data_IF_391149996618
#
_entry.id   IF_391149996618
#
_cell.length_a   1.000
_cell.length_b   1.000
_cell.length_c   1.000
_cell.angle_alpha   90.00
_cell.angle_beta   90.00
_cell.angle_gamma   90.00
#
_symmetry.space_group_name_H-M   'P 1'
#
loop_
_entity.id
_entity.type
_entity.pdbx_description
1 polymer ?
#
# COMPACT_ATOMS: atom_id res chain seq x y z
N UNK A 1 26.03 11.09 -0.91
CA UNK A 1 25.97 10.61 0.88
C UNK A 1 25.58 9.49 0.90
N UNK A 2 24.57 9.09 0.55
CA UNK A 2 23.67 7.71 1.10
C UNK A 2 24.44 6.24 0.30
N UNK A 3 25.01 6.36 -1.11
CA UNK A 3 25.78 5.30 -1.89
C UNK A 3 26.93 5.69 -2.15
N UNK A 4 27.72 6.71 -1.56
CA UNK A 4 29.17 7.01 -1.62
C UNK A 4 29.16 7.54 -2.97
N UNK A 5 28.62 7.03 -4.00
CA UNK A 5 29.07 8.08 -5.43
C UNK A 5 27.74 7.64 -6.49
N UNK A 6 27.15 8.35 -7.24
CA UNK A 6 25.73 8.40 -7.80
C UNK A 6 26.17 6.98 -8.41
N UNK A 7 27.01 6.51 -8.90
CA UNK A 7 27.43 5.01 -9.76
C UNK A 7 26.68 3.83 -8.94
N UNK A 8 27.11 3.80 -7.37
CA UNK A 8 26.90 3.14 -6.28
C UNK A 8 25.52 3.19 -6.05
N UNK A 9 25.06 3.61 -5.94
CA UNK A 9 24.03 4.60 -5.69
C UNK A 9 22.64 4.22 -6.60
N UNK A 10 22.93 4.44 -7.91
CA UNK A 10 22.42 3.58 -8.93
C UNK A 10 22.61 2.25 -9.11
N UNK A 11 23.82 1.78 -8.84
CA UNK A 11 23.59 -0.02 -8.92
C UNK A 11 22.61 -0.30 -7.33
N UNK A 12 22.82 0.01 -6.76
CA UNK A 12 21.71 -0.01 -5.49
C UNK A 12 19.96 -0.44 -6.18
N UNK A 13 20.28 1.09 -6.69
CA UNK A 13 18.30 1.18 -7.31
C UNK A 13 18.16 0.21 -7.67
N UNK A 14 18.86 -0.77 -8.86
CA UNK A 14 18.74 -1.51 -9.99
C UNK A 14 18.71 -2.81 -9.06
N UNK A 15 19.59 -3.38 -7.92
CA UNK A 15 19.65 -4.25 -6.96
C UNK A 15 18.04 -4.26 -6.33
N UNK A 16 17.99 -3.36 -6.05
CA UNK A 16 16.90 -3.10 -5.23
C UNK A 16 15.33 -3.65 -6.27
N UNK A 17 15.45 -2.98 -7.61
CA UNK A 17 14.55 -3.01 -8.30
C UNK A 17 14.53 -4.72 -8.72
N UNK A 18 15.23 -5.60 -8.97
CA UNK A 18 15.65 -6.66 -9.14
C UNK A 18 14.58 -7.51 -7.96
N UNK A 19 15.16 -7.15 -6.57
CA UNK A 19 14.65 -7.77 -5.37
C UNK A 19 13.19 -7.82 -5.08
N UNK A 20 12.82 -6.61 -5.81
CA UNK A 20 11.00 -6.47 -5.87
C UNK A 20 10.65 -6.80 -6.59
N UNK A 21 11.30 -7.60 -7.21
CA UNK A 21 10.43 -8.47 -8.81
C UNK A 21 9.87 -7.31 -10.05
N UNK A 22 10.99 -6.00 -10.40
CA UNK A 22 10.60 -4.56 -11.32
C UNK A 22 11.55 -5.25 -12.55
N UNK A 23 10.49 -6.53 -12.96
CA UNK A 23 11.33 -7.21 -14.60
C UNK A 23 11.56 -6.69 -15.61
N UNK A 24 11.26 -5.28 -15.69
CA UNK A 24 11.35 -4.50 -16.72
C UNK A 24 11.80 -2.82 -16.37
N UNK A 25 12.86 -2.97 -15.32
CA UNK A 25 13.27 -1.75 -14.83
C UNK A 25 14.51 -1.58 -15.12
N UNK A 26 14.82 -0.54 -15.68
CA UNK A 26 16.28 -0.07 -15.00
C UNK A 26 16.91 1.18 -15.07
N UNK A 27 17.65 1.49 -14.34
CA UNK A 27 17.71 3.07 -13.92
C UNK A 27 19.14 3.08 -14.45
N UNK A 28 19.94 4.52 -14.70
CA UNK A 28 20.98 4.95 -15.43
C UNK A 28 21.34 5.87 -14.65
N UNK A 29 20.47 6.69 -14.02
CA UNK A 29 20.77 7.85 -13.02
C UNK A 29 20.07 7.63 -11.78
N UNK A 30 20.05 8.84 -10.97
CA UNK A 30 19.36 8.50 -9.85
C UNK A 30 18.06 10.04 -9.77
N UNK A 31 17.94 10.67 -10.79
CA UNK A 31 17.31 12.15 -10.88
C UNK A 31 16.24 11.77 -12.24
N UNK A 32 16.30 10.55 -12.87
CA UNK A 32 15.31 10.95 -13.82
C UNK A 32 15.34 11.79 -14.60
N UNK A 33 16.70 12.49 -14.93
CA UNK A 33 16.52 13.84 -15.84
C UNK A 33 17.84 13.17 -17.41
N UNK A 34 17.58 11.92 -17.45
CA UNK A 34 18.76 11.55 -18.96
C UNK A 34 18.10 11.27 -19.88
N UNK A 35 18.62 11.79 -20.94
CA UNK A 35 17.95 11.26 -22.41
C UNK A 35 18.08 9.86 -23.08
N UNK A 36 19.06 9.06 -22.03
CA UNK A 36 19.02 7.66 -22.20
C UNK A 36 18.09 6.75 -22.43
N UNK A 37 17.73 6.09 -23.41
CA UNK A 37 16.37 5.14 -23.60
C UNK A 37 16.98 3.63 -22.79
N UNK A 38 17.76 3.86 -21.97
CA UNK A 38 18.20 2.67 -21.31
C UNK A 38 17.70 2.58 -19.64
N UNK A 39 17.50 4.25 -19.66
CA UNK A 39 16.61 4.51 -18.48
C UNK A 39 15.03 4.39 -18.45
N UNK A 40 14.61 3.60 -18.05
CA UNK A 40 13.05 2.45 -18.38
C UNK A 40 11.96 2.51 -17.33
N UNK A 41 11.58 1.85 -17.20
CA UNK A 41 10.67 1.07 -16.38
C UNK A 41 9.28 1.02 -17.04
N UNK A 42 8.25 0.41 -15.95
CA UNK A 42 6.44 0.06 -16.38
C UNK A 42 5.65 0.44 -15.54
N UNK A 43 5.00 0.73 -15.83
CA UNK A 43 3.38 0.90 -15.02
C UNK A 43 3.36 0.02 -13.62
N UNK A 44 3.46 -1.04 -14.29
CA UNK A 44 3.53 -2.32 -13.38
C UNK A 44 4.72 -2.43 -11.78
N UNK A 45 5.84 -2.08 -12.41
CA UNK A 45 7.10 -1.86 -11.90
C UNK A 45 6.68 -0.56 -10.99
N UNK A 46 6.77 0.59 -11.22
CA UNK A 46 6.72 1.68 -10.45
C UNK A 46 5.61 1.29 -9.24
N UNK A 47 3.92 0.24 -9.52
CA UNK A 47 2.77 0.28 -8.91
C UNK A 47 3.59 -0.72 -7.75
N UNK A 48 4.48 -1.73 -7.79
CA UNK A 48 5.30 -2.55 -7.55
C UNK A 48 5.48 -1.87 -5.80
N UNK A 49 7.27 -0.71 -7.07
CA UNK A 49 7.61 -0.04 -6.01
C UNK A 49 7.19 0.93 -5.26
N UNK A 50 6.22 1.62 -5.32
CA UNK A 50 5.04 2.07 -4.59
C UNK A 50 4.19 1.76 -3.42
N UNK A 51 4.07 0.51 -3.94
CA UNK A 51 3.40 -0.39 -2.95
C UNK A 51 4.47 -0.47 -1.92
N UNK A 52 5.73 -0.87 -2.13
CA UNK A 52 6.67 -1.27 -1.29
C UNK A 52 6.84 -0.39 -0.13
N UNK A 53 7.14 1.12 -0.81
CA UNK A 53 7.10 2.25 -0.30
C UNK A 53 6.35 2.47 1.06
N UNK A 54 4.37 2.74 0.57
CA UNK A 54 3.85 2.77 1.52
C UNK A 54 3.26 1.96 2.48
N UNK A 55 3.85 0.61 2.33
CA UNK A 55 3.95 -0.18 3.00
C UNK A 55 4.75 -0.74 4.24
N UNK A 56 6.04 -0.47 3.69
CA UNK A 56 7.25 -0.19 4.93
C UNK A 56 7.65 0.98 4.90
N UNK A 57 7.78 1.70 4.42
CA UNK A 57 8.08 2.93 4.91
C UNK A 57 6.70 4.28 5.24
N UNK A 58 5.43 4.21 5.42
CA UNK A 58 4.59 4.76 5.57
C UNK A 58 4.64 6.14 6.01
N UNK A 59 5.46 6.42 6.59
CA UNK A 59 5.92 8.27 7.02
C UNK A 59 5.64 8.96 5.46
N UNK A 60 6.62 8.27 4.58
CA UNK A 60 6.92 8.94 3.35
C UNK A 60 5.35 9.61 3.12
N UNK A 61 4.27 9.43 3.62
CA UNK A 61 3.06 9.53 2.91
C UNK A 61 2.45 11.13 3.62
N UNK A 62 3.04 11.17 4.96
CA UNK A 62 3.01 12.75 5.90
C UNK A 62 3.94 13.76 5.03
N UNK A 63 4.91 13.24 3.94
CA UNK A 63 5.17 14.13 3.52
C UNK A 63 5.34 14.62 1.60
N UNK A 64 4.44 13.40 1.08
CA UNK A 64 3.94 13.38 -0.02
C UNK A 64 2.18 13.94 -0.10
N UNK A 65 2.05 13.88 1.37
CA UNK A 65 0.40 14.50 1.19
C UNK A 65 0.08 16.13 1.30
N UNK A 66 1.88 16.86 1.78
CA UNK A 66 1.53 18.11 2.02
C UNK A 66 1.47 18.71 0.45
N UNK A 67 0.25 19.74 0.55
CA UNK A 67 0.38 20.74 -0.49
C UNK A 67 0.92 21.91 -1.03
N UNK A 68 1.03 22.22 0.02
CA UNK A 68 1.87 23.78 0.32
C UNK A 68 2.66 23.54 1.73
N UNK A 69 3.77 24.44 1.41
CA UNK A 69 4.65 24.87 2.43
C UNK A 69 5.79 25.37 2.12
N UNK A 70 5.89 26.32 3.26
CA UNK A 70 6.90 27.59 3.49
C UNK A 70 8.26 26.80 3.70
N UNK A 71 9.41 27.18 3.14
CA UNK A 71 10.42 27.20 3.81
C UNK A 71 11.74 28.18 3.85
N UNK A 72 12.06 28.41 4.15
CA UNK A 72 13.01 29.15 4.63
C UNK A 72 14.55 29.02 3.98
N UNK A 73 15.33 29.72 2.95
CA UNK A 73 16.53 29.24 2.26
C UNK A 73 17.31 30.32 3.00
N UNK A 74 18.42 29.70 3.48
CA UNK A 74 19.42 30.65 4.20
C UNK A 74 20.55 30.44 3.42
N UNK A 75 20.97 31.73 2.49
CA UNK A 75 22.30 31.27 2.15
C UNK A 75 23.38 32.71 2.62
N UNK A 76 24.75 32.19 2.26
CA UNK A 76 25.51 33.88 2.71
C UNK A 76 25.11 35.00 2.28
N UNK A 77 24.13 35.52 1.75
CA UNK A 77 23.73 36.41 1.18
C UNK A 77 22.38 37.10 1.79
N UNK A 78 21.72 36.27 2.80
CA UNK A 78 20.71 36.33 3.57
C UNK A 78 19.71 35.13 3.63
N UNK A 79 18.94 35.45 4.20
CA UNK A 79 17.52 34.90 4.47
C UNK A 79 16.03 35.07 3.02
N UNK A 80 16.09 33.91 2.84
CA UNK A 80 14.59 34.01 1.70
C UNK A 80 13.75 32.59 2.25
N UNK A 81 12.37 33.15 2.29
CA UNK A 81 11.28 32.75 1.96
C UNK A 81 10.64 32.19 0.55
N UNK A 82 10.43 30.76 0.85
CA UNK A 82 9.99 30.54 -0.40
C UNK A 82 8.69 29.39 -0.21
N UNK A 83 7.48 29.49 -0.71
CA UNK A 83 6.23 28.53 -1.13
C UNK A 83 6.46 27.37 -2.04
N UNK A 84 6.44 26.17 -1.70
CA UNK A 84 6.50 24.98 -2.18
C UNK A 84 5.33 24.71 -2.71
N UNK A 85 5.12 24.33 -3.63
CA UNK A 85 3.43 24.02 -4.28
C UNK A 85 3.67 22.41 -4.86
N UNK A 86 3.10 21.46 -4.08
CA UNK A 86 3.27 20.11 -4.93
C UNK A 86 2.54 20.11 -6.33
N UNK A 87 3.40 19.60 -6.92
CA UNK A 87 3.22 18.91 -8.45
C UNK A 87 1.94 18.57 -8.79
N UNK A 88 1.20 17.23 -7.15
CA UNK A 88 0.42 16.24 -7.75
C UNK A 88 -1.13 16.87 -7.33
N UNK A 89 -1.59 17.56 -8.36
CA UNK A 89 -2.99 18.28 -8.32
C UNK A 89 -4.08 17.62 -7.62
N UNK A 90 -3.72 15.93 -7.42
CA UNK A 90 -4.88 15.05 -7.41
C UNK A 90 -5.23 15.23 -5.93
N UNK A 91 -4.15 15.67 -4.69
CA UNK A 91 -4.16 16.00 -3.26
C UNK A 91 -5.24 17.58 -3.58
N UNK A 92 -5.42 17.95 -4.22
CA UNK A 92 -7.11 18.97 -4.05
C UNK A 92 -7.97 18.36 -4.73
N UNK A 93 -7.97 17.60 -6.10
CA UNK A 93 -8.98 17.68 -7.00
C UNK A 93 -9.63 16.04 -6.48
N UNK A 94 -9.20 15.37 -5.81
CA UNK A 94 -9.53 13.80 -5.75
C UNK A 94 -9.33 13.25 -4.62
N UNK A 95 -10.56 13.41 -3.96
CA UNK A 95 -11.36 12.78 -2.24
C UNK A 95 -10.01 11.40 -1.91
N UNK A 96 -9.19 11.60 -0.75
CA UNK A 96 -8.97 10.82 -0.32
C UNK A 96 -7.55 10.87 -0.89
N UNK A 97 -7.22 11.64 -1.93
CA UNK A 97 -5.51 11.07 -2.23
C UNK A 97 -4.48 11.80 -1.08
N UNK A 98 -3.46 10.69 -0.67
CA UNK A 98 -2.19 11.25 -0.08
C UNK A 98 -1.39 10.77 -0.50
N UNK A 99 -1.04 10.73 -2.14
CA UNK A 99 0.31 11.15 -2.58
C UNK A 99 0.50 10.56 -4.11
N UNK A 100 1.38 10.55 -4.78
CA UNK A 100 2.89 9.91 -4.14
C UNK A 100 3.49 10.74 -5.04
N UNK A 101 3.59 10.53 -6.22
CA UNK A 101 4.89 10.83 -6.68
C UNK A 101 4.38 11.50 -8.40
N UNK A 102 4.76 12.88 -8.60
CA UNK A 102 4.66 12.99 -10.55
C UNK A 102 5.90 13.37 -10.70
N UNK A 103 6.49 12.88 -12.35
CA UNK A 103 7.47 12.99 -13.13
C UNK A 103 7.00 13.62 -14.33
N UNK A 104 7.87 14.28 -15.29
CA UNK A 104 7.89 14.91 -15.94
C UNK A 104 9.31 15.18 -16.65
N UNK A 105 9.36 14.76 -18.16
CA UNK A 105 10.52 15.10 -19.15
C UNK A 105 10.15 15.05 -20.52
N UNK A 106 10.77 15.79 -21.29
CA UNK A 106 11.00 15.59 -22.81
C UNK A 106 10.18 14.30 -23.26
N UNK A 107 11.43 13.66 -22.92
CA UNK A 107 10.77 11.91 -22.94
C UNK A 107 9.89 10.77 -22.79
N UNK A 108 9.65 11.19 -21.38
CA UNK A 108 8.98 10.08 -20.51
C UNK A 108 7.13 10.99 -20.59
N UNK A 109 7.49 12.01 -20.78
CA UNK A 109 6.19 13.24 -20.90
C UNK A 109 5.70 13.34 -19.42
N UNK A 110 4.37 13.15 -19.67
CA UNK A 110 3.72 13.70 -17.98
C UNK A 110 3.35 11.56 -17.29
N UNK A 111 3.79 11.70 -15.90
CA UNK A 111 3.81 10.56 -15.32
C UNK A 111 3.12 11.00 -13.75
N UNK A 112 2.53 10.11 -13.24
CA UNK A 112 2.20 10.03 -11.80
C UNK A 112 1.87 8.89 -11.31
N UNK A 113 2.36 8.28 -10.23
CA UNK A 113 1.77 7.58 -9.14
C UNK A 113 1.25 7.82 -8.19
N UNK A 114 -0.26 7.84 -8.36
CA UNK A 114 -1.45 8.28 -7.35
C UNK A 114 -1.34 7.00 -6.22
N UNK A 115 -1.52 7.84 -5.20
CA UNK A 115 -2.43 6.90 -4.09
C UNK A 115 -3.56 7.64 -3.56
N UNK A 116 -4.16 6.72 -3.29
CA UNK A 116 -5.81 7.58 -2.58
C UNK A 116 -6.01 6.06 -1.74
N UNK A 117 -6.90 6.84 -0.42
CA UNK A 117 -7.09 5.97 0.62
C UNK A 117 -9.04 6.02 0.77
N UNK A 118 -9.86 5.05 0.90
CA UNK A 118 -11.11 5.31 1.54
C UNK A 118 -11.79 4.14 2.38
N UNK A 119 -12.30 4.48 3.21
CA UNK A 119 -12.84 2.91 4.09
C UNK A 119 -11.63 1.85 4.04
N UNK A 120 -10.82 2.35 4.22
CA UNK A 120 -10.09 1.12 4.86
C UNK A 120 -9.32 0.45 3.64
N UNK A 121 -9.58 0.80 2.31
CA UNK A 121 -8.75 0.53 1.14
C UNK A 121 -7.96 1.92 0.48
N UNK A 122 -6.60 1.14 0.40
CA UNK A 122 -5.63 2.01 -0.15
C UNK A 122 -5.50 1.31 -1.40
N UNK A 123 -5.12 2.34 -2.51
CA UNK A 123 -5.17 2.11 -3.95
C UNK A 123 -4.02 2.89 -4.64
N UNK A 124 -3.47 2.24 -5.78
CA UNK A 124 -2.26 2.92 -6.28
C UNK A 124 -2.89 2.99 -7.73
N UNK A 125 -2.57 3.84 -8.43
CA UNK A 125 -2.55 4.38 -9.83
C UNK A 125 -1.37 4.68 -9.94
N UNK A 126 -1.13 4.20 -11.49
CA UNK A 126 -0.12 4.54 -11.97
C UNK A 126 -0.69 5.36 -13.62
N UNK A 127 0.20 6.41 -13.67
CA UNK A 127 -0.20 6.50 -15.22
C UNK A 127 1.32 7.26 -15.81
N UNK A 128 1.42 6.39 -16.52
CA UNK A 128 2.80 7.12 -17.87
C UNK A 128 3.13 7.41 -18.75
N UNK A 129 3.63 8.34 -19.58
CA UNK A 129 3.78 8.72 -21.26
C UNK A 129 2.50 9.75 -22.03
N UNK A 130 1.86 10.26 -20.43
CA UNK A 130 0.06 10.72 -20.94
C UNK A 130 1.08 12.04 -21.95
N UNK A 131 -0.35 12.66 -22.87
CA UNK A 131 0.30 13.34 -23.77
C UNK A 131 -0.01 15.01 -22.80
N UNK A 132 -0.53 15.10 -21.77
CA UNK A 132 -0.36 16.31 -21.17
C UNK A 132 -0.44 16.13 -19.93
N UNK A 133 -0.32 17.43 -18.54
CA UNK A 133 -0.51 17.43 -17.55
C UNK A 133 -1.53 17.07 -16.62
N UNK A 134 -2.83 17.61 -17.23
CA UNK A 134 -4.24 17.36 -17.15
C UNK A 134 -4.79 15.88 -17.09
N UNK A 135 -4.27 15.07 -18.50
CA UNK A 135 -4.72 13.96 -18.84
C UNK A 135 -4.46 12.72 -17.72
N UNK A 136 -2.95 12.71 -17.50
CA UNK A 136 -2.48 12.24 -16.75
C UNK A 136 -3.29 11.84 -15.48
N UNK A 137 -3.62 13.10 -14.85
CA UNK A 137 -4.74 13.20 -13.46
C UNK A 137 -5.77 13.11 -14.02
N UNK A 138 -6.55 12.94 -14.74
CA UNK A 138 -7.88 12.61 -15.32
C UNK A 138 -7.61 11.17 -15.58
N UNK A 139 -6.66 10.82 -15.99
CA UNK A 139 -6.76 8.78 -16.13
C UNK A 139 -6.33 8.61 -14.61
N UNK A 140 -5.61 8.84 -13.88
CA UNK A 140 -5.26 8.40 -12.85
C UNK A 140 -6.78 8.24 -11.73
N UNK A 141 -7.52 9.56 -12.15
CA UNK A 141 -8.78 9.36 -11.36
C UNK A 141 -9.65 8.61 -11.80
N UNK A 142 -9.68 8.49 -12.96
CA UNK A 142 -10.14 7.06 -13.81
C UNK A 142 -10.63 6.45 -12.93
N UNK A 143 -9.19 5.66 -13.37
CA UNK A 143 -8.41 4.50 -12.66
C UNK A 143 -9.10 4.31 -11.33
N UNK A 144 -8.42 5.34 -10.69
CA UNK A 144 -9.22 5.09 -8.81
C UNK A 144 -10.78 4.95 -8.79
N UNK A 145 -11.38 5.75 -9.66
CA UNK A 145 -12.43 5.45 -9.18
C UNK A 145 -12.95 4.08 -9.65
N UNK A 146 -12.62 3.37 -10.58
CA UNK A 146 -12.84 2.24 -10.45
C UNK A 146 -12.76 1.27 -10.33
N UNK A 147 -11.43 1.39 -9.78
CA UNK A 147 -10.93 0.61 -8.23
C UNK A 147 -11.70 0.39 -7.48
N UNK A 148 -12.39 1.81 -6.62
CA UNK A 148 -12.95 2.04 -5.57
C UNK A 148 -14.23 1.60 -5.81
N UNK A 149 -14.88 1.70 -7.11
CA UNK A 149 -16.45 0.82 -7.40
C UNK A 149 -16.02 -1.33 -7.50
N UNK A 150 -14.87 -1.70 -6.92
CA UNK A 150 -14.90 -2.74 -7.58
C UNK A 150 -14.35 -2.98 -6.10
N UNK A 151 -14.08 -2.22 -5.26
CA UNK A 151 -13.41 -3.28 -4.12
C UNK A 151 -14.60 -2.73 -2.99
N UNK A 152 -14.30 -3.99 -2.16
CA UNK A 152 -15.34 -3.74 -1.23
C UNK A 152 -14.90 -4.95 0.33
N UNK A 153 -14.72 -3.73 1.24
CA UNK A 153 -14.37 -4.94 2.60
C UNK A 153 -15.41 -5.29 3.57
N UNK A 154 -14.97 -6.78 3.47
CA UNK A 154 -15.91 -7.48 4.94
C UNK A 154 -15.11 -7.92 5.74
N UNK A 155 -15.79 -7.24 7.00
CA UNK A 155 -15.25 -7.83 8.48
C UNK A 155 -16.11 -8.34 9.01
N UNK A 156 -16.03 -9.79 9.76
CA UNK A 156 -16.54 -10.32 10.41
C UNK A 156 -16.43 -9.96 11.47
N UNK A 157 -17.84 -8.96 11.90
CA UNK A 157 -18.07 -8.04 13.56
C UNK A 157 -18.47 -9.06 14.39
N UNK A 158 -19.35 -10.50 13.76
CA UNK A 158 -19.89 -11.08 14.74
C UNK A 158 -19.39 -12.61 14.80
N UNK A 159 -18.42 -12.80 15.72
CA UNK A 159 -18.00 -14.01 15.72
C UNK A 159 -19.19 -15.16 16.68
N UNK A 160 -19.38 -16.31 16.43
CA UNK A 160 -20.08 -17.34 17.04
C UNK A 160 -19.74 -17.20 18.41
N UNK A 161 -20.31 -17.37 19.51
CA UNK A 161 -19.76 -17.79 21.23
C UNK A 161 -19.03 -18.99 21.19
N UNK A 162 -17.76 -19.12 21.36
CA UNK A 162 -16.92 -19.82 21.84
C UNK A 162 -17.10 -20.91 22.71
N UNK A 163 -17.25 -22.40 22.52
CA UNK A 163 -17.02 -23.18 23.80
C UNK A 163 -16.20 -22.74 24.59
N UNK A 164 -16.22 -23.54 26.20
CA UNK A 164 -15.11 -24.08 26.64
C UNK A 164 -14.39 -25.34 25.87
N UNK A 165 -13.57 -25.29 26.34
CA UNK A 165 -12.62 -26.83 26.10
C UNK A 165 -11.67 -27.25 27.31
N UNK A 166 -11.83 -29.10 27.30
CA UNK A 166 -11.34 -29.15 28.50
C UNK A 166 -9.78 -29.35 28.76
N UNK A 167 -9.25 -29.55 29.27
CA UNK A 167 -7.83 -29.94 29.85
C UNK A 167 -7.74 -30.52 30.99
N UNK A 168 -6.85 -31.33 30.00
CA UNK A 168 -6.62 -33.18 30.46
C UNK A 168 -5.17 -32.27 30.90
N UNK A 169 -4.74 -33.14 32.21
CA UNK A 169 -3.83 -33.05 33.76
C UNK A 169 -3.22 -31.35 33.53
N UNK A 170 -4.51 -30.76 33.80
CA UNK A 170 -4.25 -29.12 34.06
C UNK A 170 -4.92 -29.09 35.63
N UNK A 171 -4.58 -28.26 36.13
CA UNK A 171 -5.16 -27.66 37.47
C UNK A 171 -6.84 -27.06 37.20
N UNK A 172 -7.09 -26.86 35.94
CA UNK A 172 -8.26 -26.09 35.83
C UNK A 172 -9.04 -27.13 34.87
N UNK A 173 -10.47 -28.06 35.06
CA UNK A 173 -10.79 -28.46 34.01
C UNK A 173 -11.18 -28.35 32.86
N UNK A 174 -11.24 -27.04 32.43
CA UNK A 174 -11.93 -25.85 31.34
C UNK A 174 -11.16 -24.66 31.15
N UNK A 175 -10.88 -24.68 30.05
CA UNK A 175 -10.32 -23.40 29.45
C UNK A 175 -11.27 -22.29 28.38
N UNK A 176 -10.98 -21.15 28.20
CA UNK A 176 -11.65 -20.41 27.39
C UNK A 176 -10.78 -20.39 26.23
N UNK A 177 -11.53 -20.12 24.93
CA UNK A 177 -10.73 -20.20 23.99
C UNK A 177 -11.07 -18.56 23.25
N UNK A 178 -10.85 -18.14 22.72
CA UNK A 178 -10.82 -16.90 21.05
C UNK A 178 -10.75 -16.92 20.19
N UNK A 179 -11.02 -15.69 19.39
CA UNK A 179 -10.60 -15.84 17.96
C UNK A 179 -9.21 -14.44 18.31
N UNK A 180 -8.15 -15.18 17.58
CA UNK A 180 -6.89 -14.34 17.25
C UNK A 180 -7.41 -12.97 16.85
N UNK A 181 -8.16 -13.10 15.87
CA UNK A 181 -8.27 -11.13 15.20
C UNK A 181 -10.47 -11.66 14.85
N UNK A 182 -10.62 -10.18 14.36
CA UNK A 182 -11.55 -10.20 13.50
C UNK A 182 -11.11 -10.70 11.97
N UNK A 183 -11.66 -11.81 11.01
CA UNK A 183 -11.34 -12.02 10.02
C UNK A 183 -11.97 -10.55 9.03
N UNK A 184 -11.20 -10.07 8.12
CA UNK A 184 -10.90 -9.27 7.45
C UNK A 184 -11.37 -9.96 5.76
N UNK A 185 -11.73 -9.44 4.61
CA UNK A 185 -11.38 -9.72 3.52
C UNK A 185 -11.82 -8.63 2.83
N UNK A 186 -10.72 -8.48 1.50
CA UNK A 186 -11.13 -7.62 0.25
C UNK A 186 -11.84 -8.32 -1.12
N UNK A 187 -12.55 -7.76 -1.12
CA UNK A 187 -13.42 -8.45 -2.77
C UNK A 187 -12.71 -7.46 -3.57
N UNK A 188 -12.45 -7.93 -4.65
CA UNK A 188 -11.51 -6.59 -5.47
C UNK A 188 -12.45 -7.20 -7.73
N UNK A 189 -13.71 -7.87 -7.17
CA UNK A 189 -14.41 -8.00 -8.09
C UNK A 189 -15.70 -7.53 -8.92
N UNK A 190 -15.82 -6.13 -7.76
CA UNK A 190 -17.33 -5.22 -7.86
C UNK A 190 -18.39 -6.25 -7.05
N UNK A 191 -18.34 -7.31 -6.57
CA UNK A 191 -19.29 -8.60 -6.06
C UNK A 191 -18.84 -7.97 -4.44
N UNK A 192 -20.51 -7.79 -3.49
CA UNK A 192 -20.66 -7.67 -2.50
C UNK A 192 -20.57 -9.09 -1.92
N UNK A 193 -20.00 -9.86 -0.38
CA UNK A 193 -19.79 -10.46 0.10
C UNK A 193 -21.19 -10.95 0.46
N UNK A 194 -22.12 -11.71 0.34
CA UNK A 194 -23.40 -12.20 0.68
C UNK A 194 -23.67 -12.91 1.71
N UNK A 195 -24.40 -13.46 2.15
CA UNK A 195 -24.34 -14.68 3.60
C UNK A 195 -22.88 -15.38 3.60
N UNK A 196 -22.29 -15.61 4.83
CA UNK A 196 -21.36 -16.40 5.13
C UNK A 196 -21.79 -17.35 6.10
N UNK A 197 -21.20 -18.49 5.86
CA UNK A 197 -21.47 -19.74 6.65
C UNK A 197 -20.35 -19.81 7.47
N UNK A 198 -20.42 -20.42 8.53
CA UNK A 198 -19.26 -20.38 9.31
C UNK A 198 -19.30 -22.02 10.15
N UNK A 199 -17.80 -22.62 9.95
CA UNK A 199 -17.55 -24.13 10.12
C UNK A 199 -16.45 -23.73 11.34
N UNK A 200 -16.51 -23.98 12.33
CA UNK A 200 -15.77 -24.15 13.34
C UNK A 200 -15.36 -25.57 13.61
N UNK A 201 -13.90 -25.76 13.59
CA UNK A 201 -13.25 -27.23 13.94
C UNK A 201 -12.01 -26.83 15.23
N UNK A 202 -13.14 -27.55 15.97
CA UNK A 202 -12.88 -27.05 17.46
C UNK A 202 -11.69 -28.72 17.97
N UNK A 203 -10.59 -28.77 18.42
CA UNK A 203 -10.28 -29.49 19.58
C UNK A 203 -11.29 -29.98 20.70
N UNK A 204 -11.64 -30.97 21.43
CA UNK A 204 -12.92 -31.21 22.21
C UNK A 204 -11.69 -31.13 23.53
N UNK A 205 -10.57 -31.29 23.60
CA UNK A 205 -9.95 -31.35 24.82
C UNK A 205 -8.48 -30.92 24.18
N UNK A 206 -7.83 -30.49 25.11
CA UNK A 206 -6.30 -30.09 25.27
C UNK A 206 -5.56 -30.88 26.22
N UNK A 207 -4.31 -30.99 26.23
CA UNK A 207 -3.47 -31.37 27.27
C UNK A 207 -2.39 -30.22 28.39
N UNK A 208 -2.33 -29.99 29.79
CA UNK A 208 -1.61 -29.28 30.07
C UNK A 208 -0.13 -29.29 29.87
N UNK A 209 0.78 -28.98 29.98
CA UNK A 209 0.62 -27.14 29.86
C UNK A 209 0.15 -26.33 29.04
N UNK A 210 -1.02 -25.80 29.03
CA UNK A 210 -1.82 -24.78 27.60
C UNK A 210 -1.38 -23.13 28.50
N UNK A 211 -0.72 -22.66 26.98
CA UNK A 211 -0.30 -21.45 27.31
C UNK A 211 -1.22 -20.62 26.23
N UNK A 212 -1.16 -19.27 26.22
CA UNK A 212 -1.92 -18.29 25.37
C UNK A 212 -1.34 -18.10 24.29
N UNK A 213 -2.08 -18.03 23.44
CA UNK A 213 -1.24 -18.15 21.77
C UNK A 213 -1.24 -19.55 21.47
N UNK A 214 -1.55 -20.71 21.98
CA UNK A 214 -1.79 -22.56 21.65
C UNK A 214 -3.12 -21.81 20.97
N UNK A 215 -2.54 -22.94 19.87
CA UNK A 215 -3.89 -22.87 18.85
C UNK A 215 -5.22 -24.18 19.16
N UNK A 216 -6.37 -23.70 19.81
CA UNK A 216 -6.90 -24.46 19.66
C UNK A 216 -8.32 -25.12 19.01
N UNK A 217 -8.00 -24.82 17.37
CA UNK A 217 -8.82 -24.64 16.59
C UNK A 217 -8.83 -23.76 15.23
N UNK A 218 -9.59 -23.84 14.42
CA UNK A 218 -9.83 -23.21 13.28
C UNK A 218 -11.32 -22.61 13.00
N UNK A 219 -11.62 -21.61 12.44
CA UNK A 219 -12.83 -20.74 12.10
C UNK A 219 -12.88 -20.79 10.77
N UNK A 220 -13.45 -21.73 9.74
CA UNK A 220 -13.78 -21.45 8.44
C UNK A 220 -15.08 -20.62 7.83
N UNK A 221 -14.58 -19.68 6.72
CA UNK A 221 -16.00 -19.06 6.54
C UNK A 221 -16.38 -19.07 5.16
N UNK A 222 -17.36 -19.26 4.57
CA UNK A 222 -17.69 -19.75 3.13
C UNK A 222 -18.50 -18.84 2.84
N UNK A 223 -18.16 -18.50 1.37
CA UNK A 223 -19.48 -17.63 0.60
C UNK A 223 -20.01 -18.81 0.12
N UNK A 224 -20.87 -18.08 -0.17
CA UNK A 224 -22.26 -18.77 -1.48
C UNK A 224 -21.43 -17.85 -2.69
N UNK A 225 -20.93 -18.60 -3.70
CA UNK A 225 -21.12 -18.09 -5.24
C UNK A 225 -22.04 -17.52 -6.04
#
# INVERSE_FOLDING_TARGET
>A
HIGGSEQEFVRQMNERAAGLGMENTHFVDCCGLTESTDHYTTVRDIAIMSRELITKYPKILEYSSIWMENITHVTRQGSKEFCLTNTNKLLRSYDGCIGLKTGSTSLAKYCVSAVASRNNITLISVVMAAPDYKVRFKDAAAMLNYGFSKCSFYTDENPEKLPQIEVRKGTKPTTEIKYEKNFQYLSTDGKTIGEVERKLNLETQVQAPVKEGDVAGTCLLYTSD
#
